data_IF_265801897236
#
_entry.id   IF_265801897236
#
_cell.length_a   1.000
_cell.length_b   1.000
_cell.length_c   1.000
_cell.angle_alpha   90.00
_cell.angle_beta   90.00
_cell.angle_gamma   90.00
#
_symmetry.space_group_name_H-M   'P 1'
#
loop_
_entity.id
_entity.type
_entity.pdbx_description
1 polymer ?
#
# COMPACT_ATOMS: atom_id res chain seq x y z
N UNK A 1 -12.68 25.96 14.35
CA UNK A 1 -11.74 26.59 13.85
C UNK A 1 -10.61 25.49 13.68
N UNK A 2 -10.48 25.20 15.03
CA UNK A 2 -9.48 23.77 14.59
C UNK A 2 -9.17 22.93 14.07
N UNK A 3 -10.55 22.38 13.89
CA UNK A 3 -10.65 21.01 12.75
C UNK A 3 -10.18 21.42 11.45
N UNK A 4 -10.57 22.78 10.97
CA UNK A 4 -10.03 23.56 9.52
C UNK A 4 -8.93 23.43 9.49
N UNK A 5 -8.05 24.13 10.58
CA UNK A 5 -6.61 24.49 10.44
C UNK A 5 -5.55 22.88 10.51
N UNK A 6 -6.36 22.15 11.53
CA UNK A 6 -5.67 20.48 11.58
C UNK A 6 -5.57 19.94 10.00
N UNK A 7 -7.12 20.06 9.25
CA UNK A 7 -6.69 19.14 7.85
C UNK A 7 -6.31 19.86 6.84
N UNK A 8 -6.06 20.95 7.16
CA UNK A 8 -4.90 21.52 6.45
C UNK A 8 -3.65 21.66 6.49
N UNK A 9 -3.42 21.27 7.83
CA UNK A 9 -2.03 20.84 8.61
C UNK A 9 -1.89 19.65 7.95
N UNK A 10 -2.81 18.61 8.05
CA UNK A 10 -2.53 16.68 7.22
C UNK A 10 -2.63 16.86 5.91
N UNK A 11 -3.24 18.07 5.22
CA UNK A 11 -3.11 18.25 3.64
C UNK A 11 -1.34 18.71 3.34
N UNK A 12 -1.01 19.25 4.15
CA UNK A 12 0.16 20.11 4.01
C UNK A 12 1.31 18.79 4.03
N UNK A 13 1.18 18.07 5.24
CA UNK A 13 1.60 16.88 5.68
C UNK A 13 1.86 15.30 4.71
N UNK A 14 0.81 15.58 3.93
CA UNK A 14 0.24 14.75 2.61
C UNK A 14 1.17 14.81 1.57
N UNK A 15 1.22 16.51 1.49
CA UNK A 15 2.06 16.75 -0.01
C UNK A 15 3.28 16.91 0.08
N UNK A 16 4.07 17.03 1.72
CA UNK A 16 5.74 16.84 1.69
C UNK A 16 5.90 15.58 1.83
N UNK A 17 5.29 14.51 2.10
CA UNK A 17 5.51 13.35 2.04
C UNK A 17 4.77 12.04 0.62
N UNK A 18 4.72 13.26 -0.16
CA UNK A 18 4.33 12.67 -1.52
C UNK A 18 5.71 13.14 -2.39
N UNK A 19 5.99 14.66 -2.01
CA UNK A 19 7.35 14.90 -2.54
C UNK A 19 8.63 14.01 -2.27
N UNK A 20 8.61 13.81 -0.75
CA UNK A 20 9.87 12.97 0.07
C UNK A 20 9.95 11.48 -0.85
N UNK A 21 8.63 11.17 -1.26
CA UNK A 21 8.44 9.63 -2.34
C UNK A 21 9.30 10.26 -3.45
N UNK A 22 8.50 11.34 -4.16
CA UNK A 22 9.39 11.30 -5.44
C UNK A 22 10.49 11.74 -5.52
N UNK A 23 11.39 12.44 -4.67
CA UNK A 23 12.33 12.70 -4.35
C UNK A 23 13.39 11.08 -4.36
N UNK A 24 13.25 10.95 -3.16
CA UNK A 24 13.50 8.99 -3.34
C UNK A 24 13.68 8.20 -4.35
N UNK A 25 12.45 8.45 -4.82
CA UNK A 25 12.43 7.74 -6.20
C UNK A 25 13.25 7.74 -7.41
N UNK A 26 13.50 9.19 -7.53
CA UNK A 26 13.76 9.60 -8.41
C UNK A 26 15.71 9.64 -8.14
N UNK A 27 16.21 9.63 -7.05
CA UNK A 27 17.55 9.32 -7.03
C UNK A 27 17.55 7.86 -7.59
N UNK A 28 16.83 7.00 -7.05
CA UNK A 28 16.79 5.28 -7.46
C UNK A 28 16.91 5.54 -9.44
N UNK A 29 15.68 6.01 -10.00
CA UNK A 29 15.72 6.51 -11.17
C UNK A 29 16.94 7.13 -11.77
N UNK A 30 17.35 8.06 -11.32
CA UNK A 30 18.50 8.43 -12.16
C UNK A 30 19.90 8.17 -12.20
N UNK A 31 20.07 6.77 -11.13
CA UNK A 31 21.19 6.67 -10.65
C UNK A 31 21.45 5.11 -11.93
N UNK A 32 22.28 5.02 -12.78
CA UNK A 32 22.42 4.19 -13.74
C UNK A 32 22.40 3.07 -13.33
N UNK A 33 21.76 2.48 -12.40
CA UNK A 33 21.30 0.92 -12.34
C UNK A 33 19.74 0.69 -13.40
N UNK A 34 20.05 -0.25 -14.54
CA UNK A 34 19.10 -0.67 -14.91
C UNK A 34 17.67 -1.32 -14.63
N UNK A 35 18.01 -1.43 -13.25
CA UNK A 35 16.42 -2.09 -12.95
C UNK A 35 15.90 -0.87 -12.08
N UNK A 36 16.04 -0.11 -11.83
CA UNK A 36 15.92 1.64 -11.35
C UNK A 36 15.35 2.60 -12.21
N UNK A 37 16.00 2.59 -13.59
CA UNK A 37 16.08 2.66 -14.98
C UNK A 37 14.55 3.00 -15.74
N UNK A 38 13.42 2.82 -14.75
CA UNK A 38 12.08 2.75 -15.05
C UNK A 38 11.32 3.30 -14.45
N UNK A 39 10.11 3.79 -14.94
CA UNK A 39 8.83 4.12 -13.88
C UNK A 39 8.36 3.55 -12.96
N UNK A 40 8.33 2.26 -13.57
CA UNK A 40 8.32 0.91 -12.27
C UNK A 40 8.93 1.60 -10.89
N UNK A 41 10.02 2.08 -10.83
CA UNK A 41 10.84 2.48 -9.72
C UNK A 41 9.47 3.71 -8.68
N UNK A 42 9.13 4.93 -9.28
CA UNK A 42 7.64 5.78 -8.69
C UNK A 42 6.76 4.83 -8.18
N UNK A 43 6.38 3.71 -9.38
CA UNK A 43 4.93 3.25 -8.82
C UNK A 43 5.20 1.99 -7.78
N UNK A 44 6.70 1.36 -7.71
CA UNK A 44 6.95 0.59 -6.75
C UNK A 44 6.93 1.66 -5.02
N UNK A 45 7.36 2.48 -5.46
CA UNK A 45 7.73 3.40 -4.01
C UNK A 45 6.45 3.58 -3.11
N UNK A 46 5.70 4.29 -4.50
CA UNK A 46 4.30 5.07 -4.10
C UNK A 46 2.92 3.62 -3.93
N UNK A 47 3.48 2.69 -4.18
CA UNK A 47 2.51 1.87 -4.23
C UNK A 47 2.79 1.31 -3.05
N UNK A 48 3.76 0.92 -2.51
CA UNK A 48 4.33 0.92 -1.10
C UNK A 48 4.11 1.24 -0.32
N UNK A 49 4.43 2.95 0.03
CA UNK A 49 3.99 3.56 0.66
C UNK A 49 2.30 3.51 0.95
N UNK A 50 1.16 3.53 -0.03
CA UNK A 50 -0.39 3.35 -0.10
C UNK A 50 -0.36 2.08 0.63
N UNK A 51 0.11 0.91 0.34
CA UNK A 51 0.13 -0.38 1.11
C UNK A 51 0.29 -0.81 2.03
N UNK A 52 1.46 -0.15 2.90
CA UNK A 52 2.40 -0.27 3.69
C UNK A 52 1.63 0.59 4.84
N UNK A 53 1.75 2.15 4.07
CA UNK A 53 1.34 3.01 5.35
C UNK A 53 -0.50 2.63 5.63
N UNK A 54 -1.19 2.34 4.71
CA UNK A 54 -2.58 2.35 4.95
C UNK A 54 -3.08 1.08 6.03
N UNK A 55 -2.12 0.21 5.81
CA UNK A 55 -1.99 -1.28 6.92
C UNK A 55 -1.33 -0.64 8.10
N UNK A 56 -0.53 0.41 8.15
CA UNK A 56 0.54 1.09 9.46
C UNK A 56 -0.31 1.76 10.49
N UNK A 57 -1.28 2.51 9.43
CA UNK A 57 -2.19 3.56 10.15
C UNK A 57 -2.93 2.57 10.43
N UNK A 58 -4.06 1.72 10.36
CA UNK A 58 -4.80 0.87 10.79
C UNK A 58 -4.22 0.09 12.21
N UNK A 59 -2.78 -0.39 12.21
CA UNK A 59 -2.53 -1.02 13.34
C UNK A 59 -2.05 0.03 14.78
N UNK A 60 -1.80 1.46 13.79
CA UNK A 60 -0.95 2.27 14.83
C UNK A 60 -2.17 3.05 15.91
N UNK A 61 -3.41 3.05 14.95
CA UNK A 61 -4.76 3.88 15.91
C UNK A 61 -5.28 2.60 16.24
N UNK A 62 -5.55 1.31 16.06
CA UNK A 62 -5.64 0.33 16.94
C UNK A 62 -4.76 0.22 18.60
N UNK A 63 -4.04 0.17 18.05
CA UNK A 63 -2.64 0.18 19.14
C UNK A 63 -3.01 1.26 20.07
N UNK A 64 -2.89 2.44 19.92
CA UNK A 64 -3.35 3.38 20.83
C UNK A 64 -4.23 3.42 21.00
N UNK A 65 -5.67 3.08 20.49
CA UNK A 65 -6.88 2.84 21.18
C UNK A 65 -7.12 1.99 22.15
N UNK A 66 -6.19 0.81 21.87
CA UNK A 66 -5.85 -0.42 23.08
C UNK A 66 -5.32 0.36 24.42
N UNK A 67 -4.07 1.09 24.49
CA UNK A 67 -3.52 1.81 25.80
C UNK A 67 -4.27 2.60 26.16
N UNK A 68 -5.46 3.38 25.43
CA UNK A 68 -6.40 4.71 25.76
C UNK A 68 -7.65 3.73 26.39
N UNK A 69 -7.96 3.39 27.12
CA UNK A 69 -8.81 2.12 27.71
C UNK A 69 -10.20 2.21 27.98
N UNK A 70 -9.92 3.61 28.48
CA UNK A 70 -11.43 4.69 28.92
C UNK A 70 -12.50 4.70 27.86
N UNK A 71 -12.32 4.90 26.27
CA UNK A 71 -12.63 5.92 25.48
C UNK A 71 -13.40 4.89 24.13
N UNK A 72 -14.48 4.50 24.53
CA UNK A 72 -15.00 3.34 23.85
C UNK A 72 -15.97 4.18 22.30
N UNK A 73 -15.80 5.60 22.02
CA UNK A 73 -16.18 6.27 20.81
C UNK A 73 -15.13 5.81 20.11
N UNK A 74 -13.93 5.81 20.26
CA UNK A 74 -12.90 6.85 18.57
C UNK A 74 -11.85 5.04 17.91
N UNK A 75 -13.45 3.81 17.49
CA UNK A 75 -13.02 3.11 16.82
C UNK A 75 -13.22 3.94 14.61
N UNK A 76 -12.20 3.33 14.03
CA UNK A 76 -11.98 3.51 13.10
C UNK A 76 -13.62 3.27 12.43
N UNK A 77 -14.28 3.90 11.67
CA UNK A 77 -15.46 3.75 11.03
C UNK A 77 -15.60 2.43 9.99
N UNK A 78 -16.48 1.95 9.45
CA UNK A 78 -16.51 0.87 8.74
C UNK A 78 -16.32 1.61 6.96
N UNK A 79 -16.99 2.68 7.04
CA UNK A 79 -16.71 3.38 5.85
C UNK A 79 -15.18 2.98 5.50
N UNK A 80 -14.26 4.09 6.52
CA UNK A 80 -12.84 4.17 6.91
C UNK A 80 -12.21 3.01 6.61
N UNK A 81 -12.38 1.68 7.04
CA UNK A 81 -11.77 0.61 6.64
C UNK A 81 -12.02 -0.21 5.16
N UNK A 82 -13.04 0.46 4.76
CA UNK A 82 -13.38 0.04 3.23
C UNK A 82 -12.29 0.77 2.29
N UNK A 83 -12.13 2.13 2.96
CA UNK A 83 -11.52 2.94 1.81
C UNK A 83 -9.66 2.06 2.34
N UNK A 84 -9.01 2.18 3.28
CA UNK A 84 -7.94 1.65 3.75
C UNK A 84 -7.92 0.05 3.18
N UNK A 85 -8.97 -0.31 2.91
CA UNK A 85 -9.08 -1.81 1.53
C UNK A 85 -8.97 -1.36 0.84
N UNK A 86 -9.21 -0.82 -0.09
CA UNK A 86 -9.18 -0.25 -1.11
C UNK A 86 -8.05 0.29 -1.99
N UNK A 87 -7.26 1.28 -0.49
CA UNK A 87 -6.18 1.73 -1.14
C UNK A 87 -5.61 0.40 -0.98
N UNK A 88 -5.26 -0.26 -0.38
CA UNK A 88 -4.14 -1.59 -0.06
C UNK A 88 -4.29 -2.40 -1.18
N UNK A 89 -6.04 -2.64 -1.63
CA UNK A 89 -6.15 -3.45 -3.42
C UNK A 89 -5.42 -2.69 -4.16
N UNK A 90 -5.65 -1.44 -4.25
CA UNK A 90 -5.57 -1.06 -5.91
C UNK A 90 -4.21 -0.89 -6.02
N UNK A 91 -3.50 -0.15 -4.41
CA UNK A 91 -1.95 -0.18 -5.23
C UNK A 91 -1.28 -1.32 -5.43
N UNK A 92 -1.82 -2.61 -4.73
CA UNK A 92 -1.46 -4.06 -4.96
C UNK A 92 -1.40 -4.21 -6.41
N UNK A 93 -2.54 -4.51 -6.95
CA UNK A 93 -3.28 -4.55 -7.95
C UNK A 93 -2.39 -3.96 -9.23
N UNK A 94 -2.48 -2.17 -8.92
CA UNK A 94 -1.56 -1.27 -10.12
C UNK A 94 -0.03 -1.96 -9.83
N UNK A 95 0.66 -2.55 -9.28
CA UNK A 95 2.30 -3.23 -9.19
C UNK A 95 1.87 -4.24 -10.24
N UNK A 96 1.08 -5.07 -9.51
CA UNK A 96 0.63 -6.80 -10.20
C UNK A 96 1.04 -6.76 -11.90
N UNK A 97 -0.37 -5.24 -12.24
CA UNK A 97 -0.67 -5.15 -13.14
C UNK A 97 0.48 -4.55 -14.46
N UNK A 98 1.41 -3.84 -13.56
CA UNK A 98 2.18 -3.01 -14.41
C UNK A 98 3.70 -4.52 -14.16
N UNK A 99 3.64 -4.91 -13.64
CA UNK A 99 4.89 -6.25 -13.56
C UNK A 99 5.37 -6.74 -14.83
N UNK A 100 4.83 -7.30 -15.37
CA UNK A 100 4.92 -8.01 -16.79
C UNK A 100 5.19 -6.68 -17.83
N UNK A 101 4.49 -5.65 -17.69
CA UNK A 101 5.22 -4.56 -18.61
C UNK A 101 6.99 -4.49 -18.77
N UNK A 102 6.70 -3.95 -17.10
CA UNK A 102 8.11 -4.23 -16.39
C UNK A 102 9.29 -5.43 -16.77
N UNK A 103 8.89 -6.29 -16.63
CA UNK A 103 10.10 -7.29 -16.98
C UNK A 103 10.40 -7.21 -18.49
N UNK A 104 8.77 -7.55 -19.01
CA UNK A 104 9.31 -7.34 -20.50
C UNK A 104 10.44 -6.16 -20.87
N UNK A 105 10.40 -4.75 -20.50
CA UNK A 105 11.37 -3.92 -20.18
C UNK A 105 12.77 -4.42 -19.92
N UNK A 106 13.03 -5.06 -19.14
CA UNK A 106 14.38 -5.70 -18.55
C UNK A 106 14.81 -6.74 -19.19
N UNK A 107 13.89 -7.31 -20.20
CA UNK A 107 14.60 -8.66 -21.07
C UNK A 107 15.03 -7.36 -22.20
N UNK A 108 14.17 -6.80 -22.56
CA UNK A 108 14.91 -5.36 -23.98
C UNK A 108 15.99 -4.86 -23.17
N UNK A 109 15.94 -4.87 -22.37
CA UNK A 109 17.17 -3.75 -21.32
C UNK A 109 18.57 -4.88 -21.61
N UNK A 110 18.20 -5.60 -21.49
CA UNK A 110 19.82 -7.24 -20.96
C UNK A 110 20.21 -6.98 -22.40
N UNK A 111 19.67 -6.97 -23.39
CA UNK A 111 20.06 -7.64 -24.95
C UNK A 111 21.02 -6.06 -25.93
N UNK A 112 20.36 -5.05 -24.86
CA UNK A 112 20.87 -3.86 -25.69
C UNK A 112 21.63 -2.64 -24.77
N UNK A 113 21.79 -3.37 -23.61
CA UNK A 113 22.51 -2.27 -22.68
C UNK A 113 23.62 -3.32 -21.27
N UNK A 114 24.73 -3.25 -21.77
CA UNK A 114 25.59 -3.49 -20.54
C UNK A 114 25.91 -2.35 -20.02
N UNK A 115 25.76 -2.92 -18.57
CA UNK A 115 26.09 -1.90 -17.43
C UNK A 115 27.24 -1.25 -17.36
N UNK A 116 27.93 -0.35 -18.10
CA UNK A 116 29.29 0.29 -18.22
C UNK A 116 29.60 0.81 -17.22
N UNK A 117 28.53 1.38 -16.44
CA UNK A 117 29.06 2.45 -15.04
C UNK A 117 29.21 1.48 -13.79
N UNK A 118 28.23 0.62 -13.50
CA UNK A 118 28.94 -0.30 -12.21
C UNK A 118 29.03 -2.08 -12.63
N UNK A 119 30.74 -2.86 -11.77
CA UNK A 119 30.27 -3.94 -12.34
C UNK A 119 29.44 -4.80 -11.75
N UNK A 120 28.26 -4.28 -11.22
CA UNK A 120 27.23 -5.11 -10.67
C UNK A 120 26.22 -5.28 -11.81
N UNK A 121 25.90 -6.67 -12.31
CA UNK A 121 24.91 -7.26 -13.11
C UNK A 121 23.46 -6.95 -12.76
N UNK A 122 22.96 -6.12 -12.42
CA UNK A 122 21.83 -5.68 -11.54
C UNK A 122 20.40 -6.14 -12.31
N UNK A 123 20.27 -6.73 -13.49
CA UNK A 123 19.13 -7.74 -14.13
C UNK A 123 19.01 -8.60 -13.12
N UNK A 124 20.80 -9.52 -13.14
CA UNK A 124 20.54 -10.47 -12.88
C UNK A 124 20.28 -11.11 -11.30
N UNK A 125 21.08 -10.02 -11.07
CA UNK A 125 20.80 -9.34 -9.24
C UNK A 125 19.13 -9.30 -9.08
N UNK A 126 18.52 -8.61 -9.42
CA UNK A 126 16.89 -8.41 -9.44
C UNK A 126 16.56 -10.36 -9.74
N UNK A 127 16.88 -10.83 -10.66
CA UNK A 127 16.33 -12.40 -10.84
C UNK A 127 16.86 -13.38 -10.10
N UNK A 128 17.71 -12.90 -9.63
CA UNK A 128 18.10 -13.69 -8.06
C UNK A 128 17.34 -13.47 -6.72
N UNK A 129 16.20 -12.44 -6.79
CA UNK A 129 15.07 -12.12 -5.40
C UNK A 129 14.10 -12.98 -6.16
N UNK A 130 13.79 -13.25 -7.26
CA UNK A 130 12.53 -13.32 -8.01
C UNK A 130 11.32 -14.27 -6.27
N UNK A 131 12.02 -15.11 -5.96
CA UNK A 131 11.21 -16.13 -5.05
C UNK A 131 10.75 -15.36 -3.77
N UNK A 132 11.57 -14.19 -3.65
CA UNK A 132 10.92 -13.21 -2.55
C UNK A 132 9.63 -12.46 -3.40
N UNK A 133 9.71 -11.72 -4.79
CA UNK A 133 8.75 -11.36 -5.52
C UNK A 133 7.52 -11.91 -5.82
N UNK A 134 7.73 -13.26 -5.81
CA UNK A 134 6.39 -14.25 -6.11
C UNK A 134 5.95 -14.08 -4.83
N UNK A 135 6.67 -14.45 -3.40
CA UNK A 135 6.19 -14.90 -2.46
C UNK A 135 5.49 -13.45 -2.02
N UNK A 136 5.79 -12.20 -1.88
CA UNK A 136 5.21 -11.26 -1.16
C UNK A 136 3.87 -10.88 -1.88
N UNK A 137 3.68 -11.25 -3.36
CA UNK A 137 2.52 -11.34 -3.86
C UNK A 137 1.66 -12.34 -3.51
N UNK A 138 1.97 -12.96 -3.55
CA UNK A 138 0.99 -14.60 -3.02
C UNK A 138 0.36 -13.69 -1.26
N UNK A 139 1.58 -13.60 -0.67
CA UNK A 139 0.92 -13.03 0.96
C UNK A 139 -0.05 -11.62 0.61
N UNK A 140 0.79 -10.80 -0.51
CA UNK A 140 -0.05 -9.49 -0.59
C UNK A 140 -1.71 -9.53 -0.76
N UNK A 141 -1.84 -10.75 -2.06
CA UNK A 141 -3.28 -11.13 -2.37
C UNK A 141 -3.85 -11.74 -1.10
N UNK A 142 -3.47 -12.84 -0.87
CA UNK A 142 -3.93 -13.21 0.51
C UNK A 142 -4.37 -12.30 1.90
N UNK A 143 -3.68 -11.76 1.81
CA UNK A 143 -3.96 -10.30 2.92
C UNK A 143 -5.04 -9.54 2.38
N UNK A 144 -4.98 -9.21 1.09
CA UNK A 144 -6.29 -8.01 0.58
C UNK A 144 -7.78 -8.79 1.07
N UNK A 145 -7.76 -10.61 0.71
CA UNK A 145 -8.76 -11.10 0.34
C UNK A 145 -9.22 -11.57 1.79
N UNK A 146 -8.40 -11.61 2.79
CA UNK A 146 -8.87 -11.90 4.04
C UNK A 146 -9.00 -11.16 4.97
N UNK A 147 -8.43 -9.85 4.32
CA UNK A 147 -8.89 -8.40 4.69
C UNK A 147 -10.18 -8.05 4.75
N UNK A 148 -10.49 -8.51 3.51
CA UNK A 148 -12.02 -7.79 2.57
C UNK A 148 -13.37 -9.01 3.17
N UNK A 149 -12.79 -10.38 3.10
CA UNK A 149 -13.59 -11.08 4.18
C UNK A 149 -14.21 -10.91 5.47
N UNK A 150 -12.92 -10.44 5.98
CA UNK A 150 -13.23 -10.19 7.52
C UNK A 150 -14.24 -8.67 7.62
N UNK A 151 -14.03 -7.67 6.39
CA UNK A 151 -14.48 -6.41 6.66
C UNK A 151 -16.29 -6.79 6.29
N UNK A 152 -16.65 -7.50 5.49
CA UNK A 152 -17.35 -8.50 4.99
C UNK A 152 -18.54 -8.67 6.11
N UNK A 153 -18.01 -9.73 6.45
CA UNK A 153 -18.52 -10.27 8.05
C UNK A 153 -18.50 -9.73 8.58
N UNK A 154 -17.70 -8.26 9.33
CA UNK A 154 -18.36 -7.45 10.37
C UNK A 154 -19.32 -6.93 9.80
N UNK A 155 -19.85 -6.15 8.66
CA UNK A 155 -21.02 -5.56 8.60
C UNK A 155 -21.90 -6.58 8.28
N UNK A 156 -21.77 -7.71 7.94
CA UNK A 156 -23.01 -8.51 7.80
C UNK A 156 -23.51 -8.75 8.76
N UNK A 157 -22.95 -9.02 10.16
CA UNK A 157 -23.19 -9.03 11.83
C UNK A 157 -23.49 -7.38 12.25
N UNK A 158 -22.55 -6.59 12.06
CA UNK A 158 -23.75 -5.19 12.21
C UNK A 158 -24.92 -4.86 11.68
N UNK A 159 -25.12 -5.19 10.49
CA UNK A 159 -26.79 -5.45 9.79
C UNK A 159 -27.72 -6.67 10.27
N UNK A 160 -27.21 -7.62 10.71
CA UNK A 160 -28.30 -8.64 11.25
C UNK A 160 -28.72 -7.68 12.79
N UNK A 161 -27.64 -7.80 13.61
CA UNK A 161 -27.82 -7.19 14.99
C UNK A 161 -28.84 -6.15 15.50
N UNK A 162 -28.83 -5.26 14.22
CA UNK A 162 -29.89 -4.14 14.37
C UNK A 162 -31.24 -4.55 13.69
N UNK A 163 -31.15 -5.34 12.72
CA UNK A 163 -32.57 -6.07 12.53
C UNK A 163 -33.37 -6.52 13.86
N UNK A 164 -32.34 -7.35 14.14
CA UNK A 164 -33.14 -8.64 15.37
C UNK A 164 -33.14 -7.48 17.00
N UNK A 165 -32.83 -6.39 17.26
CA UNK A 165 -33.06 -5.46 18.20
C UNK A 165 -34.04 -4.34 17.33
N UNK A 166 -34.73 -4.05 16.22
CA UNK A 166 -35.81 -3.78 15.85
C UNK A 166 -37.11 -4.23 16.12
N UNK A 167 -37.28 -5.78 15.79
CA UNK A 167 -38.37 -7.00 15.97
C UNK A 167 -38.77 -6.92 17.27
N UNK A 168 -37.56 -6.95 18.52
CA UNK A 168 -38.57 -6.60 19.66
C UNK A 168 -38.95 -5.87 20.86
N UNK A 169 -38.75 -4.39 20.05
CA UNK A 169 -39.10 -3.16 20.35
C UNK A 169 -40.60 -2.71 20.08
N UNK A 170 -41.66 -3.73 19.99
CA UNK A 170 -42.83 -3.92 19.69
C UNK A 170 -43.85 -4.90 21.03
#
# INVERSE_FOLDING_TARGET
MVQKELSFLLGLAIIAGLCDVYAMASIYRYTSMLTWMNDNTYLMFYGTMLTAGAAGYYLLINLLLRFHAGSPAAQVSTRGLWVLWAVIGISLLARLAYQPAYENYLVSTSYHNESITFPIDSIHAYQRIWSLRITSWVVGILAVILLGYGLFRHMRQTASGVMTSSSKGI
#
